data_IF_736721874715
#
_entry.id   IF_736721874715
#
_cell.length_a   1.000
_cell.length_b   1.000
_cell.length_c   1.000
_cell.angle_alpha   90.00
_cell.angle_beta   90.00
_cell.angle_gamma   90.00
#
_symmetry.space_group_name_H-M   'P 1'
#
loop_
_entity.id
_entity.type
_entity.pdbx_description
1 polymer ?
#
# COMPACT_ATOMS: atom_id res chain seq x y z
N UNK A 1 -1.83 20.86 27.11
CA UNK A 1 -2.15 19.58 28.58
C UNK A 1 -2.33 18.63 28.15
N UNK A 2 -1.90 17.80 27.01
CA UNK A 2 -1.62 16.43 27.32
C UNK A 2 -0.02 16.05 27.15
N UNK A 3 0.50 16.33 28.54
CA UNK A 3 1.56 15.46 29.04
C UNK A 3 2.00 14.25 29.31
N UNK A 4 2.24 13.55 27.92
CA UNK A 4 1.96 12.06 27.80
C UNK A 4 3.50 11.77 27.94
N UNK A 5 4.29 11.92 28.98
CA UNK A 5 5.26 11.22 29.20
C UNK A 5 5.82 9.91 29.44
N UNK A 6 6.57 9.49 29.03
CA UNK A 6 7.12 7.67 28.95
C UNK A 6 6.28 7.14 29.97
N UNK A 7 6.11 7.97 31.26
CA UNK A 7 5.81 7.25 32.74
C UNK A 7 4.44 7.03 32.47
N UNK A 8 3.71 7.69 31.59
CA UNK A 8 2.09 7.26 31.84
C UNK A 8 1.98 6.42 30.84
N UNK A 9 2.58 6.00 30.09
CA UNK A 9 2.57 4.70 28.73
C UNK A 9 3.14 3.66 29.72
N UNK A 10 3.81 3.90 30.38
CA UNK A 10 4.06 2.46 31.57
C UNK A 10 3.29 1.89 32.28
N UNK A 11 2.13 3.19 33.35
CA UNK A 11 1.18 3.36 33.94
C UNK A 11 -0.22 2.64 33.45
N UNK A 12 -0.40 3.20 32.33
CA UNK A 12 -1.27 2.26 31.34
C UNK A 12 -0.91 0.90 30.91
N UNK A 13 0.07 0.61 30.49
CA UNK A 13 0.33 -0.49 30.10
C UNK A 13 0.32 -1.62 31.22
N UNK A 14 0.74 -1.20 32.54
CA UNK A 14 0.84 -1.66 34.00
C UNK A 14 -1.04 -1.76 33.93
N UNK A 15 -1.67 -1.32 34.48
CA UNK A 15 -3.14 -0.90 34.29
C UNK A 15 -3.75 -2.23 33.26
N UNK A 16 -3.79 -2.00 31.63
CA UNK A 16 -3.79 -2.85 30.81
C UNK A 16 -3.27 -4.42 31.17
N UNK A 17 -2.26 -4.51 31.58
CA UNK A 17 -1.60 -6.20 31.93
C UNK A 17 -2.41 -6.56 32.95
N UNK A 18 -2.79 -5.94 34.21
CA UNK A 18 -3.70 -6.29 35.58
C UNK A 18 -5.34 -6.31 35.06
N UNK A 19 -6.03 -5.34 34.00
CA UNK A 19 -7.05 -5.34 34.28
C UNK A 19 -7.23 -6.51 32.97
N UNK A 20 -6.79 -6.56 31.80
CA UNK A 20 -6.55 -7.79 30.40
C UNK A 20 -5.96 -9.07 30.70
N UNK A 21 -5.12 -9.09 31.39
CA UNK A 21 -4.06 -10.13 31.86
C UNK A 21 -2.83 -10.04 30.67
N UNK A 22 -1.69 -10.78 31.53
CA UNK A 22 -0.75 -10.44 30.47
C UNK A 22 -0.63 -11.51 29.40
N UNK A 23 -1.54 -12.99 29.40
CA UNK A 23 -1.95 -13.55 28.27
C UNK A 23 -2.49 -13.09 27.37
N UNK A 24 -4.04 -12.83 27.67
CA UNK A 24 -4.86 -11.98 26.70
C UNK A 24 -4.09 -10.87 25.86
N UNK A 25 -3.69 -9.92 26.72
CA UNK A 25 -2.96 -8.57 25.83
C UNK A 25 -2.43 -8.64 24.63
N UNK A 26 -1.27 -10.09 24.64
CA UNK A 26 -0.89 -10.42 23.03
C UNK A 26 -2.24 -10.63 22.03
N UNK A 27 -2.93 -11.27 22.49
CA UNK A 27 -4.25 -11.36 21.76
C UNK A 27 -4.88 -10.13 21.30
N UNK A 28 -5.38 -9.55 21.94
CA UNK A 28 -5.64 -8.20 22.17
C UNK A 28 -5.25 -7.39 21.26
N UNK A 29 -3.64 -7.16 21.28
CA UNK A 29 -3.51 -6.52 20.33
C UNK A 29 -3.05 -7.05 19.17
N UNK A 30 -2.96 -8.05 18.63
CA UNK A 30 -3.53 -8.58 17.58
C UNK A 30 -4.87 -8.20 16.75
N UNK A 31 -5.70 -8.37 17.37
CA UNK A 31 -7.40 -8.09 16.93
C UNK A 31 -7.01 -6.26 17.00
N UNK A 32 -6.62 -5.78 17.70
CA UNK A 32 -6.49 -4.00 17.24
C UNK A 32 -5.33 -3.93 16.23
N UNK A 33 -4.36 -4.56 15.75
CA UNK A 33 -3.59 -4.53 15.16
C UNK A 33 -4.01 -4.70 13.41
N UNK A 34 -5.08 -5.90 13.98
CA UNK A 34 -5.26 -6.28 12.53
C UNK A 34 -6.44 -4.89 11.85
N UNK A 35 -7.49 -4.70 12.95
CA UNK A 35 -8.71 -3.32 12.95
C UNK A 35 -7.74 -2.57 11.82
N UNK A 36 -6.72 -1.82 12.48
CA UNK A 36 -5.53 -0.62 12.36
C UNK A 36 -5.33 -0.82 10.73
N UNK A 37 -4.70 -2.12 10.80
CA UNK A 37 -3.77 -2.39 9.21
C UNK A 37 -5.21 -2.26 8.41
N UNK A 38 -6.11 -2.82 8.45
CA UNK A 38 -7.42 -2.93 7.49
C UNK A 38 -7.51 -1.81 7.38
N UNK A 39 -7.75 -0.45 8.41
CA UNK A 39 -8.11 0.57 7.81
C UNK A 39 -6.99 1.27 7.43
N UNK A 40 -5.47 0.89 7.61
CA UNK A 40 -4.39 1.30 6.87
C UNK A 40 -4.33 1.32 5.23
N UNK A 41 -5.06 0.06 5.52
CA UNK A 41 -5.32 -0.66 3.62
C UNK A 41 -6.21 0.83 3.20
N UNK A 42 -7.40 0.70 3.57
CA UNK A 42 -8.34 1.25 3.17
C UNK A 42 -8.22 2.60 3.07
N UNK A 43 -7.39 3.36 3.97
CA UNK A 43 -6.38 4.73 3.69
C UNK A 43 -5.80 4.99 2.85
N UNK A 44 -5.14 3.84 2.75
CA UNK A 44 -4.52 4.06 1.17
C UNK A 44 -4.82 3.98 -0.09
N UNK A 45 -6.19 3.41 -0.58
CA UNK A 45 -6.67 3.55 -1.49
C UNK A 45 -7.43 4.53 -1.31
N UNK A 46 -7.91 5.28 -0.40
CA UNK A 46 -8.89 6.70 -0.30
C UNK A 46 -7.53 7.91 -0.32
N UNK A 47 -6.31 7.66 -0.37
CA UNK A 47 -5.62 8.38 -1.00
C UNK A 47 -4.79 8.10 -2.16
N UNK A 48 -5.13 7.36 -2.31
CA UNK A 48 -4.71 7.53 -4.28
C UNK A 48 -5.85 8.17 -5.10
N UNK A 49 -7.45 7.59 -4.40
CA UNK A 49 -8.46 8.01 -4.89
C UNK A 49 -8.63 8.99 -4.68
N UNK A 50 -8.37 10.28 -3.65
CA UNK A 50 -8.44 11.63 -2.80
C UNK A 50 -7.16 12.20 -3.90
N UNK A 51 -6.18 11.83 -4.51
CA UNK A 51 -5.59 12.42 -4.89
C UNK A 51 -5.64 12.55 -6.44
N UNK A 52 -6.61 11.72 -7.24
CA UNK A 52 -7.01 11.70 -8.23
C UNK A 52 -8.60 12.82 -8.30
N UNK A 53 -9.07 13.10 -6.96
CA UNK A 53 -10.47 13.71 -6.89
C UNK A 53 -9.98 15.37 -6.94
N UNK A 54 -8.69 15.03 -5.96
CA UNK A 54 -8.23 16.68 -5.53
C UNK A 54 -7.43 17.11 -7.07
N UNK A 55 -6.74 16.20 -7.95
CA UNK A 55 -6.19 16.71 -9.29
C UNK A 55 -7.60 17.22 -9.87
N UNK A 56 -8.85 16.48 -9.82
CA UNK A 56 -9.91 16.96 -10.48
C UNK A 56 -10.73 18.89 -9.93
N UNK A 57 -10.45 18.50 -8.48
CA UNK A 57 -10.70 19.54 -8.04
C UNK A 57 -10.21 20.99 -8.08
N UNK A 58 -8.89 20.42 -8.39
CA UNK A 58 -7.65 21.58 -8.63
C UNK A 58 -8.12 21.87 -9.47
N UNK A 59 -8.24 21.35 -11.06
CA UNK A 59 -8.12 21.35 -12.15
C UNK A 59 -9.51 22.36 -12.62
N UNK A 60 -10.81 22.16 -11.71
CA UNK A 60 -11.82 22.71 -11.94
C UNK A 60 -11.81 24.23 -11.27
N UNK A 61 -11.11 24.51 -10.53
CA UNK A 61 -10.89 25.77 -9.10
C UNK A 61 -9.57 26.34 -10.51
N UNK A 62 -8.90 26.06 -10.74
CA UNK A 62 -7.43 26.26 -11.51
C UNK A 62 -8.50 27.15 -13.06
N UNK A 63 -9.44 26.51 -14.18
CA UNK A 63 -9.81 26.46 -14.87
C UNK A 63 -10.60 28.05 -14.87
N UNK A 64 -11.61 28.16 -13.73
CA UNK A 64 -12.45 29.08 -13.46
C UNK A 64 -11.38 30.41 -13.00
N UNK A 65 -10.24 30.36 -12.19
CA UNK A 65 -9.20 31.33 -12.12
C UNK A 65 -7.93 31.95 -13.46
N UNK A 66 -8.02 30.50 -14.17
CA UNK A 66 -7.46 31.37 -15.99
C UNK A 66 -7.92 31.86 -16.17
N UNK A 67 -9.56 31.44 -16.89
CA UNK A 67 -10.52 32.26 -17.36
C UNK A 67 -11.22 33.29 -16.64
N UNK A 68 -11.03 33.97 -15.46
CA UNK A 68 -11.56 34.80 -15.21
C UNK A 68 -10.25 36.25 -15.15
N UNK A 69 -8.88 35.37 -15.23
CA UNK A 69 -7.46 36.01 -15.76
C UNK A 69 -7.60 36.60 -17.06
N UNK A 70 -7.97 35.52 -18.00
CA UNK A 70 -7.77 35.28 -19.58
C UNK A 70 -9.38 36.77 -19.68
N UNK A 71 -10.46 36.88 -19.09
CA UNK A 71 -11.09 37.31 -19.67
C UNK A 71 -10.85 39.01 -19.44
N UNK A 72 -10.05 39.48 -17.72
CA UNK A 72 -9.50 40.28 -17.70
C UNK A 72 -8.67 40.92 -18.38
N UNK A 73 -7.25 40.19 -19.37
CA UNK A 73 -6.58 40.24 -20.03
C UNK A 73 -6.63 41.10 -20.93
N UNK A 74 -7.96 40.08 -22.23
CA UNK A 74 -8.99 40.55 -22.93
C UNK A 74 -9.64 41.75 -22.73
N UNK A 75 -10.09 42.50 -21.65
CA UNK A 75 -10.56 43.08 -21.40
C UNK A 75 -9.45 44.43 -21.54
N UNK A 76 -8.68 44.36 -21.18
CA UNK A 76 -7.37 45.64 -20.77
C UNK A 76 -6.76 45.70 -21.46
N UNK A 77 -6.88 44.64 -22.60
CA UNK A 77 -6.13 45.06 -23.98
C UNK A 77 -6.82 44.24 -25.33
N UNK A 78 -7.94 44.90 -25.71
CA UNK A 78 -8.67 44.96 -27.14
C UNK A 78 -7.63 44.88 -28.23
N UNK A 79 -8.17 43.32 -28.98
CA UNK A 79 -6.75 43.33 -30.39
C UNK A 79 -6.99 44.27 -31.10
N UNK A 80 -5.94 44.79 -31.17
CA UNK A 80 -5.92 46.20 -32.25
C UNK A 80 -5.42 45.41 -33.27
N UNK A 81 -6.15 45.49 -34.89
CA UNK A 81 -6.19 44.74 -35.36
C UNK A 81 -4.96 45.17 -36.31
N UNK A 82 -3.85 43.58 -37.13
CA UNK A 82 -3.01 43.75 -36.98
C UNK A 82 -2.69 44.44 -38.19
N UNK A 83 -1.43 44.66 -37.73
CA UNK A 83 -0.42 45.82 -38.69
C UNK A 83 0.95 45.88 -38.14
N UNK A 84 2.12 45.64 -39.14
CA UNK A 84 3.21 45.42 -39.26
C UNK A 84 4.16 44.12 -38.92
N UNK A 85 4.68 43.24 -40.11
CA UNK A 85 5.63 42.47 -40.08
C UNK A 85 6.83 43.17 -39.42
N UNK A 86 7.93 42.28 -39.28
CA UNK A 86 8.94 42.27 -39.23
C UNK A 86 9.73 41.04 -38.92
N UNK A 87 10.31 40.41 -40.25
CA UNK A 87 10.70 39.16 -40.03
C UNK A 87 12.85 39.69 -39.96
N UNK A 88 12.76 39.01 -38.88
CA UNK A 88 14.20 38.85 -38.13
C UNK A 88 14.63 37.62 -38.32
N UNK A 89 15.32 37.54 -39.45
CA UNK A 89 15.95 36.65 -39.99
C UNK A 89 18.01 36.34 -39.20
N UNK A 90 18.07 34.85 -38.87
CA UNK A 90 19.33 34.63 -38.18
C UNK A 90 19.42 32.89 -38.71
N UNK A 91 19.66 32.64 -39.71
CA UNK A 91 20.17 31.01 -39.89
C UNK A 91 21.38 31.21 -39.47
N UNK A 92 21.80 30.22 -38.58
CA UNK A 92 23.33 30.03 -38.17
C UNK A 92 23.21 28.40 -37.48
N UNK A 93 23.82 28.00 -38.17
CA UNK A 93 24.88 27.06 -37.79
C UNK A 93 24.34 25.84 -37.27
N UNK A 94 24.17 24.11 -37.86
CA UNK A 94 23.60 22.97 -37.57
C UNK A 94 24.32 22.19 -36.27
N UNK A 95 23.57 21.40 -35.44
CA UNK A 95 23.56 20.47 -33.89
C UNK A 95 25.04 20.46 -34.35
N UNK A 96 25.52 21.57 -33.24
CA UNK A 96 27.05 20.08 -32.93
C UNK A 96 26.54 19.02 -31.89
N UNK A 97 27.34 17.75 -31.87
CA UNK A 97 27.54 16.62 -31.62
C UNK A 97 27.35 16.73 -29.87
N UNK A 98 26.60 16.26 -29.07
CA UNK A 98 27.32 16.46 -27.99
C UNK A 98 28.16 15.21 -27.49
N UNK A 99 29.27 15.36 -27.63
CA UNK A 99 30.19 14.43 -27.09
C UNK A 99 29.90 14.38 -25.46
N UNK A 100 29.31 13.17 -25.17
CA UNK A 100 28.77 12.68 -23.75
C UNK A 100 30.01 11.56 -23.16
N UNK A 101 30.82 12.10 -22.19
CA UNK A 101 31.64 11.36 -21.50
C UNK A 101 31.26 10.47 -21.06
N UNK A 102 31.91 8.92 -21.08
CA UNK A 102 31.10 8.12 -20.79
C UNK A 102 31.43 7.71 -19.08
N UNK A 103 30.54 7.00 -18.59
CA UNK A 103 30.31 6.61 -17.04
C UNK A 103 30.38 4.83 -17.55
N UNK A 104 31.05 4.70 -16.87
CA UNK A 104 31.92 3.36 -16.44
C UNK A 104 30.88 2.08 -16.82
N UNK A 105 30.59 0.90 -17.29
CA UNK A 105 30.03 -0.42 -17.42
C UNK A 105 29.91 -0.49 -15.97
N UNK A 106 28.36 0.06 -15.18
CA UNK A 106 27.59 -1.34 -14.23
C UNK A 106 26.85 -1.92 -14.89
N UNK A 107 27.01 -3.02 -14.90
CA UNK A 107 26.76 -4.29 -15.71
C UNK A 107 25.01 -3.84 -14.92
N UNK A 108 24.09 -4.16 -16.02
CA UNK A 108 23.06 -4.28 -15.29
C UNK A 108 22.26 -5.85 -14.58
N UNK A 109 21.43 -5.39 -13.60
CA UNK A 109 21.02 -6.62 -12.51
C UNK A 109 20.16 -7.85 -13.92
N UNK A 110 20.91 -8.68 -13.83
CA UNK A 110 20.23 -9.91 -14.70
C UNK A 110 18.51 -9.90 -13.58
N UNK A 111 17.70 -9.52 -14.18
CA UNK A 111 16.21 -9.26 -13.49
C UNK A 111 15.86 -11.06 -14.37
N UNK A 112 15.97 -12.02 -13.74
CA UNK A 112 15.91 -13.33 -13.96
C UNK A 112 14.15 -13.41 -14.10
N UNK A 113 13.68 -13.22 -15.16
CA UNK A 113 12.17 -13.41 -15.80
C UNK A 113 11.82 -14.60 -15.99
N UNK A 114 12.38 -15.68 -15.49
CA UNK A 114 12.18 -17.20 -15.98
C UNK A 114 11.84 -17.56 -14.57
N UNK A 115 10.21 -18.31 -14.09
CA UNK A 115 9.63 -18.97 -13.54
C UNK A 115 10.92 -20.41 -12.97
N UNK A 116 10.77 -20.31 -11.83
CA UNK A 116 11.48 -21.60 -11.70
C UNK A 116 11.08 -22.31 -11.51
N UNK A 117 11.47 -23.80 -12.07
CA UNK A 117 10.63 -24.82 -12.31
C UNK A 117 10.03 -25.15 -10.51
N UNK A 118 8.62 -26.06 -10.43
CA UNK A 118 8.27 -25.78 -9.49
C UNK A 118 8.94 -26.77 -8.34
N UNK A 119 9.61 -26.63 -7.38
CA UNK A 119 9.79 -27.75 -6.59
C UNK A 119 9.35 -29.09 -6.81
N UNK A 120 9.17 -30.09 -6.66
CA UNK A 120 8.42 -31.28 -6.24
C UNK A 120 7.73 -31.39 -4.85
N UNK A 121 6.79 -31.54 -5.12
CA UNK A 121 5.64 -30.59 -3.63
C UNK A 121 6.67 -32.09 -2.17
N UNK A 122 6.71 -31.67 -1.23
CA UNK A 122 7.12 -32.13 0.32
C UNK A 122 5.87 -32.62 0.57
N UNK A 123 6.18 -33.99 -0.01
CA UNK A 123 4.93 -35.32 0.57
C UNK A 123 4.61 -34.83 1.96
N UNK A 124 3.95 -34.38 2.94
CA UNK A 124 3.93 -34.90 3.94
C UNK A 124 2.99 -35.77 4.21
N UNK A 125 3.77 -36.80 4.82
CA UNK A 125 2.97 -38.04 5.32
C UNK A 125 1.89 -37.70 6.21
N UNK A 126 0.52 -37.69 5.32
CA UNK A 126 -0.91 -37.36 6.51
C UNK A 126 -1.12 -38.79 7.71
N UNK A 127 -1.35 -38.37 8.56
CA UNK A 127 -1.19 -39.54 9.83
C UNK A 127 -2.05 -40.57 9.53
N UNK A 128 -2.01 -41.46 8.91
CA UNK A 128 -2.97 -42.61 8.94
C UNK A 128 -3.43 -42.74 10.52
N UNK A 129 -5.16 -42.00 10.09
CA UNK A 129 -5.95 -42.58 11.52
C UNK A 129 -6.92 -44.25 11.00
N UNK A 130 -6.14 -45.23 11.56
CA UNK A 130 -6.42 -46.46 11.20
C UNK A 130 -8.10 -46.17 12.04
N UNK A 131 -9.14 -47.14 12.11
CA UNK A 131 -10.36 -46.64 12.35
C UNK A 131 -10.36 -48.05 13.41
N UNK A 132 -10.70 -47.09 14.67
CA UNK A 132 -10.54 -48.43 15.86
C UNK A 132 -11.59 -49.73 15.61
N UNK A 133 -11.04 -50.60 16.09
CA UNK A 133 -11.85 -51.91 15.54
C UNK A 133 -13.16 -51.93 16.55
N UNK A 134 -14.24 -52.46 16.23
CA UNK A 134 -15.44 -52.13 16.57
C UNK A 134 -15.37 -52.72 18.21
N UNK A 135 -15.44 -52.47 18.91
CA UNK A 135 -15.51 -53.13 20.17
C UNK A 135 -16.99 -53.58 20.41
N UNK A 136 -16.83 -55.04 20.04
CA UNK A 136 -17.26 -56.29 20.46
C UNK A 136 -17.36 -56.53 22.06
N UNK A 137 -18.77 -55.90 22.65
CA UNK A 137 -18.99 -56.26 24.61
C UNK A 137 -18.88 -57.80 24.43
N UNK A 138 -17.89 -58.08 25.24
CA UNK A 138 -18.04 -59.32 25.24
C UNK A 138 -19.15 -60.12 25.85
N UNK A 139 -19.65 -61.50 25.98
CA UNK A 139 -20.83 -62.17 26.21
C UNK A 139 -20.67 -61.58 28.02
N UNK A 140 -21.77 -61.51 28.60
CA UNK A 140 -21.94 -61.72 29.59
C UNK A 140 -21.86 -63.12 29.98
N UNK A 141 -20.19 -63.44 31.18
CA UNK A 141 -20.08 -64.81 31.93
C UNK A 141 -21.27 -64.96 32.47
N UNK A 142 -22.16 -65.42 32.08
CA UNK A 142 -23.30 -65.96 32.97
C UNK A 142 -23.22 -66.69 34.18
N UNK A 143 -22.79 -66.31 35.09
CA UNK A 143 -22.76 -66.97 36.67
C UNK A 143 -23.45 -68.47 36.18
N UNK A 144 -22.62 -69.53 36.46
CA UNK A 144 -23.01 -71.05 37.26
C UNK A 144 -23.16 -69.88 38.67
N UNK A 145 -24.38 -69.96 39.56
CA UNK A 145 -23.98 -70.64 40.87
C UNK A 145 -25.42 -71.68 40.99
N UNK A 146 -24.67 -73.20 41.34
CA UNK A 146 -25.13 -74.02 42.31
C UNK A 146 -26.26 -75.23 41.42
#
# INVERSE_FOLDING_TARGET
MFDIAPSEFLLVAFVALVVIGPKDLPKAMRVVGYWVGKARGVARQFRQGFDNMVREAELEEMEKRWAAENARIMAEHPATPAGETAHGDNAGAAPAVVEHDAPALVEPPVIHDRPAPPSPPISVDHPVVEPAAPHHPAPPREGAPS
#
